data_IF_702324161532
#
_entry.id   IF_702324161532
#
_cell.length_a   1.000
_cell.length_b   1.000
_cell.length_c   1.000
_cell.angle_alpha   90.00
_cell.angle_beta   90.00
_cell.angle_gamma   90.00
#
_symmetry.space_group_name_H-M   'P 1'
#
loop_
_entity.id
_entity.type
_entity.pdbx_description
1 polymer ?
#
# COMPACT_ATOMS: atom_id res chain seq x y z
N UNK A 1 -18.38 2.04 12.85
CA UNK A 1 -17.42 3.04 12.65
C UNK A 1 -16.41 3.30 13.26
N UNK A 2 -14.82 3.13 12.10
CA UNK A 2 -13.67 2.96 12.86
C UNK A 2 -13.49 4.44 12.91
N UNK A 3 -12.65 4.98 14.20
CA UNK A 3 -12.23 6.33 14.00
C UNK A 3 -10.48 6.41 14.14
N UNK A 4 -9.95 6.89 13.22
CA UNK A 4 -8.56 6.90 13.34
C UNK A 4 -8.08 8.56 13.56
N UNK A 5 -6.64 8.46 14.61
CA UNK A 5 -6.02 9.60 14.58
C UNK A 5 -4.93 9.57 13.86
N UNK A 6 -5.00 10.27 13.06
CA UNK A 6 -3.81 10.48 11.85
C UNK A 6 -2.37 10.39 12.33
N UNK A 7 -0.90 10.88 11.75
CA UNK A 7 0.22 10.78 12.76
C UNK A 7 0.83 12.09 13.40
N UNK A 8 -0.13 13.12 12.93
CA UNK A 8 0.22 13.99 13.46
C UNK A 8 -0.94 14.94 14.69
N UNK A 9 -2.09 13.87 14.69
CA UNK A 9 -2.99 14.16 15.90
C UNK A 9 -4.01 15.13 15.40
N UNK A 10 -3.87 16.01 14.18
CA UNK A 10 -4.54 17.10 14.28
C UNK A 10 -6.03 16.99 13.15
N UNK A 11 -5.89 15.87 12.71
CA UNK A 11 -7.01 15.20 11.91
C UNK A 11 -7.27 13.95 12.48
N UNK A 12 -8.87 13.15 12.35
CA UNK A 12 -9.48 12.34 12.60
C UNK A 12 -10.20 11.72 11.40
N UNK A 13 -9.72 9.98 11.05
CA UNK A 13 -11.00 10.23 10.18
C UNK A 13 -11.80 9.29 10.42
N UNK A 14 -13.07 9.18 9.97
CA UNK A 14 -14.09 8.55 10.12
C UNK A 14 -14.34 7.58 8.96
N UNK A 15 -14.16 6.25 9.55
CA UNK A 15 -14.15 5.17 8.54
C UNK A 15 -15.09 4.24 9.06
N UNK A 16 -16.21 4.33 7.60
CA UNK A 16 -16.81 3.02 7.28
C UNK A 16 -16.37 2.07 6.93
N UNK A 17 -16.40 1.05 8.11
CA UNK A 17 -15.85 -0.77 8.01
C UNK A 17 -17.33 -1.39 7.05
N UNK A 18 -16.88 -1.67 5.96
CA UNK A 18 -17.60 -2.38 5.55
C UNK A 18 -17.66 -3.69 6.10
N UNK A 19 -19.09 -4.50 6.26
CA UNK A 19 -19.09 -5.76 6.91
C UNK A 19 -18.08 -6.81 6.67
N UNK A 20 -17.52 -7.98 6.68
CA UNK A 20 -16.15 -8.77 6.40
C UNK A 20 -17.00 -9.87 5.25
N UNK A 21 -18.12 -9.30 5.15
CA UNK A 21 -18.92 -10.03 3.78
C UNK A 21 -19.26 -9.59 3.04
N UNK A 22 -19.01 -8.40 2.35
CA UNK A 22 -19.21 -7.41 1.52
C UNK A 22 -18.84 -7.85 0.44
N UNK A 23 -19.08 -9.21 -0.62
CA UNK A 23 -19.15 -10.14 -1.64
C UNK A 23 -19.14 -8.64 -3.28
N UNK A 24 -18.73 -8.64 -4.30
CA UNK A 24 -18.70 -8.27 -5.12
C UNK A 24 -20.52 -8.10 -5.95
N UNK A 25 -20.59 -9.68 -5.60
CA UNK A 25 -22.23 -9.44 -5.35
C UNK A 25 -23.36 -8.82 -4.85
N UNK A 26 -22.60 -8.21 -3.84
CA UNK A 26 -23.73 -7.21 -2.80
C UNK A 26 -23.04 -5.77 -3.30
N UNK A 27 -22.20 -5.48 -3.83
CA UNK A 27 -21.75 -4.13 -4.70
C UNK A 27 -22.99 -4.23 -6.24
N UNK A 28 -22.89 -5.53 -6.47
CA UNK A 28 -23.89 -5.48 -7.28
C UNK A 28 -25.54 -5.20 -7.24
N UNK A 29 -25.86 -5.66 -6.50
CA UNK A 29 -27.21 -5.71 -5.43
C UNK A 29 -27.38 -4.21 -5.52
N UNK A 30 -26.59 -3.21 -4.66
CA UNK A 30 -26.48 -2.01 -4.08
C UNK A 30 -26.19 -1.19 -5.41
N UNK A 31 -26.54 -1.32 -6.58
CA UNK A 31 -25.66 -0.65 -7.74
C UNK A 31 -24.92 0.01 -7.32
N UNK A 32 -23.82 -0.21 -6.80
CA UNK A 32 -22.63 0.41 -6.42
C UNK A 32 -21.69 0.35 -7.62
N UNK A 33 -21.32 0.98 -8.44
CA UNK A 33 -20.45 1.17 -9.32
C UNK A 33 -18.86 0.37 -8.94
N UNK A 34 -18.31 -0.90 -8.77
CA UNK A 34 -17.18 -1.80 -8.54
C UNK A 34 -16.21 -1.09 -9.59
N UNK A 35 -15.70 -0.19 -9.67
CA UNK A 35 -14.34 0.77 -10.10
C UNK A 35 -13.31 -0.54 -10.33
N UNK A 36 -13.24 -1.20 -11.48
CA UNK A 36 -12.33 -2.16 -11.93
C UNK A 36 -10.99 -1.39 -11.41
N UNK A 37 -10.20 -2.08 -11.00
CA UNK A 37 -8.58 -1.91 -10.67
C UNK A 37 -7.73 -2.24 -11.62
N UNK A 38 -7.52 -1.46 -12.86
CA UNK A 38 -6.59 -1.53 -14.21
C UNK A 38 -5.61 -2.05 -13.24
N UNK A 39 -4.74 -3.21 -13.93
CA UNK A 39 -3.45 -4.02 -13.66
C UNK A 39 -3.84 -4.48 -12.00
N UNK A 40 -4.45 -5.67 -11.92
CA UNK A 40 -4.58 -5.74 -10.39
C UNK A 40 -3.48 -6.62 -9.73
N UNK A 41 -2.93 -7.18 -10.64
CA UNK A 41 -1.71 -7.56 -10.32
C UNK A 41 -0.41 -7.01 -9.89
N UNK A 42 -0.66 -6.03 -11.08
CA UNK A 42 0.79 -5.03 -10.80
C UNK A 42 0.26 -4.35 -9.37
N UNK A 43 -0.88 -3.32 -9.22
CA UNK A 43 -1.91 -2.46 -8.03
C UNK A 43 -1.45 -3.49 -6.78
N UNK A 44 -1.46 -5.02 -6.57
CA UNK A 44 -1.25 -5.50 -5.63
C UNK A 44 0.07 -6.05 -5.12
N UNK A 45 1.18 -5.77 -6.18
CA UNK A 45 2.24 -5.92 -6.13
C UNK A 45 2.86 -4.48 -5.38
N UNK A 46 2.53 -3.32 -5.90
CA UNK A 46 2.67 -2.19 -5.44
C UNK A 46 2.73 -1.93 -4.14
N UNK A 47 1.21 -2.39 -3.71
CA UNK A 47 0.79 -2.59 -2.44
C UNK A 47 1.29 -3.46 -1.33
N UNK A 48 2.04 -4.51 -1.83
CA UNK A 48 2.39 -5.41 -1.12
C UNK A 48 4.03 -4.60 -0.83
N UNK A 49 4.37 -4.41 -1.78
CA UNK A 49 6.12 -3.23 -1.54
C UNK A 49 5.82 -2.53 -0.57
N UNK A 50 4.99 -1.55 -1.07
CA UNK A 50 4.90 -0.62 0.77
C UNK A 50 4.39 -1.00 1.52
N UNK A 51 3.38 -2.09 1.64
CA UNK A 51 3.63 -2.97 2.85
C UNK A 51 4.98 -2.81 3.76
N UNK A 52 5.56 -3.76 2.78
CA UNK A 52 7.12 -4.09 3.35
C UNK A 52 7.93 -2.90 3.81
N UNK A 53 8.02 -1.93 3.29
CA UNK A 53 8.80 -0.86 3.20
C UNK A 53 8.16 0.50 4.77
N UNK A 54 6.63 0.21 4.78
CA UNK A 54 6.44 1.34 5.44
C UNK A 54 5.80 1.00 6.75
N UNK A 55 5.80 -0.43 7.28
CA UNK A 55 5.67 -1.58 8.15
C UNK A 55 7.03 -1.75 8.64
N UNK A 56 7.52 -1.55 9.32
CA UNK A 56 8.37 -1.72 9.92
C UNK A 56 8.95 -2.80 10.97
N UNK A 57 7.66 -2.53 11.92
CA UNK A 57 7.29 -3.38 13.05
C UNK A 57 6.13 -4.23 12.63
N UNK A 58 6.09 -5.49 12.52
CA UNK A 58 5.18 -6.59 12.49
C UNK A 58 4.31 -6.80 13.83
N UNK A 59 4.75 -6.41 15.12
CA UNK A 59 3.99 -6.54 16.02
C UNK A 59 2.96 -5.52 16.20
N UNK A 60 3.05 -4.23 15.97
CA UNK A 60 1.93 -3.08 15.67
C UNK A 60 1.15 -3.48 14.58
N UNK A 61 -0.11 -2.91 14.32
CA UNK A 61 -0.72 -2.49 13.31
C UNK A 61 -0.12 -2.46 11.99
N UNK A 62 -0.52 -2.43 10.86
CA UNK A 62 0.34 -1.82 9.91
C UNK A 62 0.12 0.08 9.55
N UNK A 63 -1.15 0.04 10.17
CA UNK A 63 -1.28 1.58 10.30
C UNK A 63 -0.79 2.28 11.63
N UNK A 64 -0.62 3.37 11.61
CA UNK A 64 -0.11 4.23 10.34
C UNK A 64 1.64 3.53 9.66
N UNK A 65 2.01 3.05 10.29
CA UNK A 65 3.59 2.57 10.14
C UNK A 65 4.34 3.42 9.95
N UNK A 66 5.35 3.79 9.10
CA UNK A 66 6.36 4.45 8.93
C UNK A 66 6.49 5.23 7.19
N UNK A 67 7.01 5.80 7.44
CA UNK A 67 7.47 6.84 6.13
C UNK A 67 8.06 5.85 4.97
N UNK A 68 8.22 5.61 3.61
CA UNK A 68 9.12 5.26 3.09
C UNK A 68 9.07 6.07 1.78
N UNK A 69 10.62 5.92 1.19
CA UNK A 69 10.73 6.90 -0.41
C UNK A 69 9.95 5.83 -1.17
N UNK A 70 9.61 7.43 -2.23
CA UNK A 70 8.85 5.87 -3.21
C UNK A 70 9.79 5.47 -4.09
N UNK A 71 11.11 5.72 -4.18
CA UNK A 71 12.13 5.02 -4.71
C UNK A 71 12.61 3.35 -4.03
N UNK A 72 12.38 3.15 -2.79
CA UNK A 72 12.35 1.95 -1.96
C UNK A 72 11.61 1.28 -2.40
N UNK A 73 10.09 1.89 -2.53
CA UNK A 73 9.14 1.05 -2.88
C UNK A 73 9.20 0.19 -4.14
N UNK A 74 9.58 1.26 -5.28
CA UNK A 74 9.85 0.59 -6.36
C UNK A 74 10.75 -0.19 -6.77
N UNK A 75 11.96 -0.13 -5.96
CA UNK A 75 13.46 -1.01 -5.92
C UNK A 75 12.79 -2.56 -5.65
N UNK A 76 11.53 -2.60 -4.22
CA UNK A 76 10.94 -4.19 -4.25
C UNK A 76 10.34 -4.47 -4.95
N UNK A 77 9.42 -3.26 -5.67
CA UNK A 77 8.70 -4.03 -6.96
C UNK A 77 9.62 -4.88 -8.16
N UNK A 78 10.74 -4.28 -8.39
CA UNK A 78 12.04 -4.28 -9.10
C UNK A 78 12.24 -5.90 -8.79
N UNK A 79 12.47 -6.08 -7.88
CA UNK A 79 12.90 -7.25 -7.04
C UNK A 79 11.85 -8.11 -7.59
N UNK A 80 10.61 -7.75 -7.21
CA UNK A 80 9.48 -9.33 -7.52
C UNK A 80 9.39 -9.76 -9.05
N UNK A 81 9.64 -8.56 -9.74
CA UNK A 81 9.10 -8.99 -11.07
C UNK A 81 10.41 -8.77 -12.16
N UNK A 82 11.70 -9.37 -11.69
CA UNK A 82 12.92 -9.14 -12.28
C UNK A 82 12.77 -9.06 -14.09
N UNK A 83 13.74 -8.34 -14.59
CA UNK A 83 13.75 -8.11 -16.65
C UNK A 83 12.77 -7.21 -16.96
N UNK A 84 11.65 -6.37 -16.48
CA UNK A 84 11.25 -5.62 -16.90
C UNK A 84 12.51 -4.55 -17.03
N UNK A 85 11.95 -3.97 -17.92
CA UNK A 85 13.09 -2.27 -18.05
C UNK A 85 12.61 -1.21 -17.35
N UNK A 86 13.71 -0.57 -17.20
CA UNK A 86 13.30 0.33 -15.65
C UNK A 86 12.57 1.40 -16.16
N UNK A 87 11.87 1.78 -17.53
CA UNK A 87 11.18 2.78 -17.83
C UNK A 87 9.54 1.92 -18.07
N UNK A 88 9.54 1.23 -18.10
CA UNK A 88 8.36 0.01 -17.98
C UNK A 88 8.30 0.27 -16.44
N UNK A 89 8.87 -0.44 -15.51
CA UNK A 89 8.82 -0.54 -14.21
C UNK A 89 8.63 0.83 -13.57
N UNK A 90 9.05 1.78 -13.92
CA UNK A 90 8.50 3.19 -13.27
C UNK A 90 7.66 3.60 -13.64
N UNK A 91 6.87 3.35 -15.34
CA UNK A 91 5.40 3.52 -15.88
C UNK A 91 4.57 3.05 -15.33
N UNK A 92 4.74 1.56 -15.01
CA UNK A 92 3.69 0.79 -14.16
C UNK A 92 3.61 0.58 -12.55
N UNK A 93 4.99 1.42 -12.45
CA UNK A 93 4.42 2.29 -10.40
C UNK A 93 4.42 3.09 -10.22
N UNK A 94 4.19 3.74 -11.11
CA UNK A 94 3.50 4.96 -10.91
C UNK A 94 1.97 5.52 -11.08
N UNK A 95 1.85 4.69 -12.11
CA UNK A 95 0.32 4.17 -12.48
C UNK A 95 -0.08 3.30 -11.35
N UNK A 96 0.55 2.74 -10.44
CA UNK A 96 -0.41 1.68 -9.37
C UNK A 96 -0.29 2.65 -8.32
N UNK A 97 1.05 3.56 -7.91
CA UNK A 97 0.91 4.38 -7.08
C UNK A 97 -0.29 5.20 -7.12
N UNK A 98 -0.48 5.69 -7.95
CA UNK A 98 -1.32 6.75 -8.02
C UNK A 98 -3.08 6.26 -8.07
N UNK A 99 -3.04 5.25 -8.31
CA UNK A 99 -4.33 4.61 -7.88
C UNK A 99 -4.52 4.17 -6.51
N UNK A 100 -3.49 3.71 -5.78
CA UNK A 100 -3.54 3.38 -4.83
C UNK A 100 -4.05 4.46 -3.55
N UNK A 101 -3.40 5.61 -4.17
CA UNK A 101 -3.34 6.84 -3.69
C UNK A 101 -4.74 7.51 -3.72
N UNK A 102 -5.44 7.34 -4.84
CA UNK A 102 -6.71 7.99 -5.00
C UNK A 102 -7.74 6.30 -4.28
N UNK A 103 -7.53 5.27 -4.09
CA UNK A 103 -8.07 4.71 -3.44
C UNK A 103 -7.92 4.37 -1.73
N UNK A 104 -7.06 5.09 -1.41
CA UNK A 104 -6.54 5.73 -0.01
C UNK A 104 -6.03 4.45 1.07
N UNK A 105 -5.40 3.80 -0.12
CA UNK A 105 -4.43 2.59 0.61
C UNK A 105 -3.14 3.45 0.78
N UNK A 106 -2.81 3.97 0.22
CA UNK A 106 -1.41 4.46 0.50
C UNK A 106 -2.01 6.13 0.61
N UNK A 107 -0.73 7.04 1.33
CA UNK A 107 -1.06 7.67 1.15
C UNK A 107 0.58 8.73 0.65
N UNK A 108 0.55 9.57 -0.18
CA UNK A 108 1.67 10.17 -1.07
C UNK A 108 1.99 11.69 -1.36
N UNK A 109 3.55 11.85 -0.65
CA UNK A 109 3.91 13.03 -0.53
C UNK A 109 4.51 13.56 -1.69
N UNK A 110 3.76 13.63 -2.95
CA UNK A 110 4.91 13.76 -4.29
C UNK A 110 6.22 14.94 -4.23
N UNK A 111 5.92 15.78 -3.15
CA UNK A 111 7.19 17.02 -2.74
C UNK A 111 8.24 16.14 -2.31
N UNK A 112 7.86 15.98 -1.14
CA UNK A 112 8.73 15.34 -0.19
C UNK A 112 9.21 13.61 -0.60
N UNK A 113 9.01 12.85 -2.10
CA UNK A 113 8.93 11.62 -2.79
C UNK A 113 8.69 10.44 -1.91
N UNK A 114 7.77 10.53 -0.41
CA UNK A 114 7.40 9.84 0.33
C UNK A 114 5.78 9.06 0.28
N UNK A 115 5.95 7.73 0.70
CA UNK A 115 4.77 7.20 0.62
C UNK A 115 4.32 6.74 2.12
N UNK A 116 3.18 6.59 2.58
CA UNK A 116 2.88 6.21 4.08
C UNK A 116 1.72 5.18 3.47
N UNK A 117 1.36 4.14 4.38
CA UNK A 117 0.10 3.15 4.31
C UNK A 117 -1.06 4.45 4.74
N UNK A 118 -1.94 4.31 3.79
CA UNK A 118 -3.12 4.79 3.69
C UNK A 118 -4.09 4.68 5.08
N UNK A 119 -5.25 5.09 5.59
CA UNK A 119 -6.22 4.91 6.32
C UNK A 119 -6.99 3.49 5.84
N UNK A 120 -6.86 3.26 5.04
CA UNK A 120 -8.29 1.95 4.82
C UNK A 120 -7.54 0.72 4.89
N UNK A 121 -6.03 1.09 5.02
CA UNK A 121 -5.02 -0.26 5.42
C UNK A 121 -5.54 -0.67 6.82
N UNK A 122 -5.60 0.49 7.77
CA UNK A 122 -6.68 0.21 8.73
C UNK A 122 -7.85 -0.75 9.14
N UNK A 123 -8.68 -0.81 7.96
CA UNK A 123 -9.62 -1.71 8.33
C UNK A 123 -9.93 -3.01 7.88
N UNK A 124 -8.19 -3.38 7.44
CA UNK A 124 -8.15 -4.78 7.48
C UNK A 124 -8.66 -5.89 8.53
N UNK A 125 -9.42 -6.79 8.82
CA UNK A 125 -9.46 -7.80 10.05
C UNK A 125 -8.10 -7.83 10.81
N UNK A 126 -8.36 -7.80 11.93
CA UNK A 126 -7.49 -8.62 12.39
C UNK A 126 -7.16 -10.07 12.31
N UNK A 127 -7.97 -10.93 12.14
CA UNK A 127 -7.84 -12.21 11.15
C UNK A 127 -6.73 -12.35 10.25
N UNK A 128 -6.56 -11.15 9.56
CA UNK A 128 -5.57 -11.18 8.58
C UNK A 128 -4.38 -10.80 8.57
N UNK A 129 -4.32 -10.21 9.62
CA UNK A 129 -2.98 -9.79 10.24
C UNK A 129 -1.75 -10.92 10.07
N UNK A 130 -2.35 -12.10 10.80
CA UNK A 130 -1.04 -12.92 10.64
C UNK A 130 -0.43 -13.52 9.10
N UNK A 131 -1.90 -13.94 8.51
CA UNK A 131 -0.97 -14.28 7.20
C UNK A 131 -0.27 -12.90 5.97
N UNK A 132 -0.91 -11.32 6.49
CA UNK A 132 0.08 -10.23 6.08
C UNK A 132 1.20 -9.95 6.63
N UNK A 133 1.50 -10.30 7.41
CA UNK A 133 2.73 -10.62 8.58
C UNK A 133 3.91 -11.44 7.62
N UNK A 134 3.79 -12.52 7.63
CA UNK A 134 3.96 -14.25 6.83
C UNK A 134 4.25 -13.26 5.32
N UNK A 135 3.64 -12.56 4.47
CA UNK A 135 3.40 -12.20 2.96
C UNK A 135 4.68 -10.67 3.45
N UNK A 136 4.75 -10.30 4.10
CA UNK A 136 5.45 -8.86 4.41
C UNK A 136 6.97 -9.82 4.87
N UNK A 137 6.94 -10.92 4.96
CA UNK A 137 8.27 -11.71 5.60
C UNK A 137 9.34 -12.14 4.30
N UNK A 138 8.06 -12.99 3.20
CA UNK A 138 8.93 -13.02 2.36
C UNK A 138 8.97 -12.24 1.61
N UNK A 139 8.94 -10.72 1.46
CA UNK A 139 9.20 -9.57 0.89
C UNK A 139 10.77 -9.53 0.81
N UNK A 140 11.08 -8.75 -0.27
CA UNK A 140 12.43 -8.44 0.25
C UNK A 140 12.57 -7.42 -0.01
N UNK A 141 13.79 -7.27 1.15
CA UNK A 141 14.49 -5.48 1.55
C UNK A 141 14.42 -4.72 0.48
N UNK A 142 14.04 -3.43 0.59
CA UNK A 142 15.04 -2.40 -0.33
C UNK A 142 16.06 -2.26 -0.56
N UNK A 143 16.80 -2.58 -1.56
CA UNK A 143 17.79 -2.09 -1.29
C UNK A 143 18.20 -0.87 -0.61
N UNK A 144 19.54 -1.01 0.22
CA UNK A 144 20.41 0.29 0.22
C UNK A 144 20.69 1.37 -1.03
N UNK A 145 20.00 2.76 -0.74
CA UNK A 145 20.90 3.41 -2.02
C UNK A 145 21.69 3.00 -1.81
N UNK A 146 22.52 2.93 -2.72
CA UNK A 146 24.40 2.94 -3.38
C UNK A 146 24.32 4.35 -3.17
N UNK A 147 24.97 4.89 -1.93
CA UNK A 147 25.54 6.25 -2.24
C UNK A 147 26.49 6.12 -3.23
N UNK A 148 26.52 6.83 -4.19
CA UNK A 148 27.49 7.14 -5.10
C UNK A 148 28.65 7.64 -4.53
N UNK A 149 29.41 6.91 -3.73
CA UNK A 149 31.01 6.84 -3.33
C UNK A 149 31.57 7.58 -4.87
N UNK A 150 31.59 8.67 -4.52
CA UNK A 150 31.90 9.48 -5.27
C UNK A 150 33.32 10.53 -4.85
#
# INVERSE_FOLDING_TARGET
MLRLVERDSEHCWLLHRPPDDVTPAVLRELRMQVLPVEFPNETSRVLAAALRCCWPDVQTGPWPGQSATTREVLDVVDQLIPGRGEEVLHRLGTGALRRLHTSRWLDIDAEAQRVCLGPRVATWPEQDLPALRELRRELPLPRPDRELDQ
#
